data_IF_070813675113
#
_entry.id   IF_070813675113
#
_cell.length_a   1.000
_cell.length_b   1.000
_cell.length_c   1.000
_cell.angle_alpha   90.00
_cell.angle_beta   90.00
_cell.angle_gamma   90.00
#
_symmetry.space_group_name_H-M   'P 1'
#
loop_
_entity.id
_entity.type
_entity.pdbx_description
1 polymer ?
#
# COMPACT_ATOMS: atom_id res chain seq x y z
N UNK A 1 8.60 8.52 4.84
CA UNK A 1 8.18 6.99 5.35
C UNK A 1 9.17 6.12 5.76
N UNK A 2 10.52 6.13 5.83
CA UNK A 2 11.49 5.88 6.70
C UNK A 2 11.48 6.11 7.99
N UNK A 3 11.68 7.94 8.26
CA UNK A 3 11.22 8.32 9.76
C UNK A 3 10.56 7.82 10.39
N UNK A 4 9.30 7.61 9.91
CA UNK A 4 8.10 7.01 10.44
C UNK A 4 8.35 5.60 11.08
N UNK A 5 8.84 4.49 10.37
CA UNK A 5 9.53 2.93 10.33
C UNK A 5 10.51 3.71 11.89
N UNK A 6 11.18 4.13 11.35
CA UNK A 6 12.30 4.49 12.59
C UNK A 6 11.77 4.63 14.00
N UNK A 7 11.08 5.79 13.61
CA UNK A 7 9.73 5.87 15.17
C UNK A 7 9.25 4.89 15.77
N UNK A 8 8.49 3.66 14.93
CA UNK A 8 8.28 2.91 15.62
C UNK A 8 8.76 1.63 16.09
N UNK A 9 9.75 1.25 15.22
CA UNK A 9 10.98 0.52 16.11
C UNK A 9 12.08 1.09 17.00
N UNK A 10 11.67 2.04 17.27
CA UNK A 10 12.25 3.32 18.08
C UNK A 10 11.51 2.69 19.61
N UNK A 11 10.10 2.80 19.54
CA UNK A 11 9.08 2.59 20.47
C UNK A 11 9.17 1.16 21.19
N UNK A 12 9.09 0.54 19.62
CA UNK A 12 9.26 -1.23 20.31
C UNK A 12 10.33 -1.85 21.11
N UNK A 13 11.71 -1.35 20.61
CA UNK A 13 13.06 -1.29 21.29
C UNK A 13 13.11 -0.60 22.85
N UNK A 14 12.71 0.59 22.88
CA UNK A 14 12.73 1.16 24.14
C UNK A 14 11.60 0.81 24.97
N UNK A 15 10.56 0.91 24.79
CA UNK A 15 9.50 0.75 25.66
C UNK A 15 8.72 -1.07 25.60
N UNK A 16 9.08 -1.93 24.88
CA UNK A 16 8.39 -3.26 24.47
C UNK A 16 6.95 -3.02 23.59
N UNK A 17 6.95 -2.28 23.06
CA UNK A 17 5.81 -2.11 22.69
C UNK A 17 5.10 -2.81 21.50
N UNK A 18 3.99 -3.26 21.61
CA UNK A 18 3.53 -4.48 20.53
C UNK A 18 3.01 -3.80 19.31
N UNK A 19 4.07 -3.66 18.27
CA UNK A 19 4.10 -2.94 16.67
C UNK A 19 4.75 -4.20 16.19
N UNK A 20 3.70 -3.75 14.80
CA UNK A 20 4.22 -4.55 13.38
C UNK A 20 3.97 -3.34 11.89
N UNK A 21 5.02 -3.21 11.68
CA UNK A 21 5.06 -2.06 10.45
C UNK A 21 4.49 -3.68 9.04
N UNK A 22 3.61 -2.49 8.19
CA UNK A 22 3.60 -3.42 6.97
C UNK A 22 3.47 -2.31 5.84
N UNK A 23 4.16 -2.61 4.68
CA UNK A 23 4.75 -2.01 3.57
C UNK A 23 4.23 -2.75 2.48
N UNK A 24 2.81 -1.39 1.50
CA UNK A 24 2.09 -2.60 0.65
C UNK A 24 2.87 -1.55 -0.18
N UNK A 25 2.02 -2.19 -1.58
CA UNK A 25 2.22 -1.57 -3.12
C UNK A 25 1.43 -0.62 -3.62
N UNK A 26 1.62 -0.50 -4.71
CA UNK A 26 0.32 0.59 -4.71
C UNK A 26 -1.40 0.34 -4.56
N UNK A 27 -1.80 0.74 -4.17
CA UNK A 27 -3.47 0.44 -3.91
C UNK A 27 -4.22 0.62 -4.89
N UNK A 28 -5.47 0.47 -5.13
CA UNK A 28 -6.86 0.59 -5.92
C UNK A 28 -8.02 0.04 -5.08
N UNK A 29 -9.26 0.86 -5.58
CA UNK A 29 -10.54 0.24 -5.68
C UNK A 29 -11.35 1.81 -5.62
N UNK A 30 -12.72 0.61 -5.38
CA UNK A 30 -13.77 1.59 -5.32
C UNK A 30 -13.79 2.68 -4.38
N UNK A 31 -14.01 4.53 -4.48
CA UNK A 31 -14.41 5.73 -3.70
C UNK A 31 -12.35 5.88 -3.40
N UNK A 32 -11.20 5.56 -4.01
CA UNK A 32 -9.97 6.08 -4.03
C UNK A 32 -10.51 7.55 -4.27
N UNK A 33 -9.35 8.30 -3.61
CA UNK A 33 -9.09 9.84 -3.82
C UNK A 33 -9.18 10.03 -5.07
N UNK A 34 -9.83 11.02 -5.83
CA UNK A 34 -9.72 11.02 -7.19
C UNK A 34 -8.32 11.49 -8.37
N UNK A 35 -7.63 11.68 -6.87
CA UNK A 35 -6.12 12.48 -7.81
C UNK A 35 -5.11 11.27 -7.78
N UNK A 36 -5.72 10.13 -7.17
CA UNK A 36 -4.62 8.93 -7.52
C UNK A 36 -4.90 8.69 -9.27
N UNK A 37 -3.77 7.52 -9.62
CA UNK A 37 -3.58 7.34 -10.74
C UNK A 37 -4.78 6.88 -11.94
N UNK A 38 -5.43 5.73 -11.44
CA UNK A 38 -6.31 4.52 -11.52
C UNK A 38 -7.75 5.37 -11.48
N UNK A 39 -8.27 6.34 -10.71
CA UNK A 39 -9.60 6.61 -10.34
C UNK A 39 -9.13 8.25 -11.51
N UNK A 40 -7.92 8.51 -11.69
CA UNK A 40 -7.75 9.71 -12.75
C UNK A 40 -8.25 9.52 -13.93
N UNK A 41 -7.72 8.46 -14.52
CA UNK A 41 -7.49 8.00 -15.87
C UNK A 41 -9.38 6.92 -16.12
N UNK A 42 -9.40 6.69 -15.15
CA UNK A 42 -11.14 6.59 -15.26
C UNK A 42 -11.84 7.60 -15.27
N UNK A 43 -12.13 8.50 -14.56
CA UNK A 43 -12.68 9.72 -14.66
C UNK A 43 -12.47 10.71 -16.02
N UNK A 44 -11.24 10.85 -16.28
CA UNK A 44 -10.69 11.48 -17.63
C UNK A 44 -11.39 10.97 -18.74
N UNK A 45 -11.50 9.32 -18.81
CA UNK A 45 -11.60 8.26 -19.97
C UNK A 45 -12.98 8.91 -20.05
N UNK A 46 -13.59 8.37 -19.05
CA UNK A 46 -14.98 8.93 -19.05
C UNK A 46 -15.59 10.31 -19.71
N UNK A 47 -14.79 11.15 -19.21
CA UNK A 47 -15.29 12.29 -20.04
C UNK A 47 -14.54 12.62 -20.86
N UNK A 48 -14.21 11.89 -21.64
CA UNK A 48 -13.77 12.29 -23.37
C UNK A 48 -11.91 13.12 -23.05
N UNK A 49 -11.98 13.29 -22.01
CA UNK A 49 -10.71 14.30 -21.79
C UNK A 49 -9.11 13.37 -21.81
N UNK A 50 -7.96 14.18 -22.58
CA UNK A 50 -6.90 13.82 -22.53
C UNK A 50 -6.44 12.86 -21.02
N UNK A 51 -6.06 12.08 -21.15
CA UNK A 51 -5.26 11.35 -19.85
C UNK A 51 -3.46 11.38 -19.44
N UNK A 52 -3.24 12.30 -18.96
CA UNK A 52 -1.76 12.44 -18.70
C UNK A 52 -1.12 11.64 -18.09
N UNK A 53 0.22 11.62 -18.91
CA UNK A 53 1.07 10.20 -19.06
C UNK A 53 2.47 11.14 -18.54
N UNK A 54 2.99 10.74 -17.82
CA UNK A 54 4.45 11.22 -17.04
C UNK A 54 5.37 10.34 -17.94
N UNK A 55 6.58 11.24 -17.76
CA UNK A 55 7.65 10.18 -18.47
C UNK A 55 7.18 9.72 -19.87
N UNK A 56 7.56 8.69 -20.43
CA UNK A 56 7.94 8.01 -21.28
C UNK A 56 6.53 6.85 -21.46
N UNK A 57 5.74 7.09 -20.20
CA UNK A 57 4.59 5.87 -19.86
C UNK A 57 5.02 4.23 -19.76
N UNK A 58 6.05 4.30 -19.81
CA UNK A 58 6.45 2.81 -19.17
C UNK A 58 6.93 1.77 -17.88
N UNK A 59 6.33 3.02 -16.77
CA UNK A 59 6.72 2.83 -15.52
C UNK A 59 6.26 1.84 -15.39
N UNK A 60 6.16 0.75 -14.78
CA UNK A 60 5.59 -0.54 -13.87
C UNK A 60 5.22 -0.13 -12.77
N UNK A 61 4.23 -0.54 -12.27
CA UNK A 61 3.64 -0.78 -10.41
C UNK A 61 3.13 -2.02 -10.36
N UNK A 62 3.22 -2.40 -9.26
CA UNK A 62 3.01 -3.58 -8.59
C UNK A 62 1.37 -3.02 -7.71
N UNK A 63 0.38 -2.98 -8.59
CA UNK A 63 -1.12 -2.93 -8.16
C UNK A 63 -1.80 -3.80 -6.93
N UNK A 64 -2.33 -3.16 -5.95
CA UNK A 64 -2.87 -3.89 -4.73
C UNK A 64 -3.93 -3.88 -4.88
N UNK A 65 -5.46 -4.88 -4.80
CA UNK A 65 -6.70 -4.04 -4.82
C UNK A 65 -7.05 -3.94 -3.27
N UNK A 66 -7.61 -2.92 -3.33
CA UNK A 66 -8.07 -2.36 -1.67
C UNK A 66 -8.65 -3.99 -0.59
N UNK A 67 -9.70 -4.50 -1.47
CA UNK A 67 -9.70 -5.72 -0.19
C UNK A 67 -8.80 -6.80 -0.10
N UNK A 68 -8.25 -6.88 -1.50
CA UNK A 68 -6.65 -7.66 -0.64
C UNK A 68 -5.74 -7.35 0.03
N UNK A 69 -5.11 -6.18 0.17
CA UNK A 69 -4.75 -5.25 1.04
C UNK A 69 -5.54 -5.41 2.03
N UNK A 70 -6.59 -4.98 2.68
CA UNK A 70 -7.42 -5.38 3.49
C UNK A 70 -7.21 -6.39 4.72
N UNK A 71 -7.29 -7.64 3.32
CA UNK A 71 -7.63 -9.22 4.14
C UNK A 71 -5.87 -9.35 4.50
N UNK A 72 -4.90 -8.80 4.12
CA UNK A 72 -3.16 -8.58 4.71
C UNK A 72 -3.02 -8.27 5.64
N UNK A 73 -3.92 -7.08 5.61
CA UNK A 73 -3.46 -6.55 7.29
C UNK A 73 -4.21 -6.69 8.07
N UNK A 74 -5.54 -7.44 7.82
CA UNK A 74 -5.99 -8.02 9.18
C UNK A 74 -4.70 -9.31 9.42
N UNK A 75 -4.38 -10.17 8.62
CA UNK A 75 -3.73 -11.43 9.29
C UNK A 75 -2.43 -11.17 9.75
N UNK A 76 -1.40 -9.67 9.25
CA UNK A 76 -0.89 -9.24 10.19
C UNK A 76 -1.03 -9.00 11.35
N UNK A 77 -2.06 -8.15 11.53
CA UNK A 77 -2.46 -7.87 12.96
C UNK A 77 -2.92 -8.72 14.30
N UNK A 78 -3.01 -9.89 13.29
CA UNK A 78 -3.49 -11.05 14.49
C UNK A 78 -2.67 -12.09 14.00
N UNK A 79 -1.78 -12.32 13.59
CA UNK A 79 -0.58 -13.24 13.28
C UNK A 79 0.94 -12.86 12.98
N UNK A 80 0.98 -11.22 12.75
CA UNK A 80 2.52 -11.21 12.81
C UNK A 80 2.91 -11.11 14.30
N UNK A 81 4.29 -10.89 14.09
CA UNK A 81 5.33 -11.29 15.33
C UNK A 81 5.85 -9.64 15.67
N UNK A 82 6.07 -8.69 16.54
CA UNK A 82 5.95 -8.28 17.37
C UNK A 82 7.38 -7.10 16.71
N UNK A 83 7.74 -6.38 15.87
CA UNK A 83 8.78 -5.45 16.20
C UNK A 83 9.19 -6.13 14.26
N UNK A 84 7.83 -7.03 13.80
CA UNK A 84 8.64 -7.23 12.54
C UNK A 84 8.04 -6.28 11.19
N UNK A 85 8.32 -6.03 10.20
CA UNK A 85 8.19 -5.08 9.16
C UNK A 85 7.68 -6.88 7.87
N UNK A 86 6.51 -6.24 7.79
CA UNK A 86 6.04 -7.27 6.64
C UNK A 86 5.46 -6.48 5.44
N UNK A 87 5.60 -7.26 4.16
CA UNK A 87 5.50 -6.31 2.68
C UNK A 87 4.42 -7.03 2.01
N UNK A 88 3.40 -6.22 1.66
CA UNK A 88 2.26 -6.65 1.21
C UNK A 88 2.39 -6.18 -0.23
N UNK A 89 2.19 -6.78 -1.21
CA UNK A 89 2.12 -6.76 -2.37
C UNK A 89 1.01 -7.81 -3.40
N UNK A 90 1.23 -7.30 -4.68
CA UNK A 90 0.26 -7.99 -6.08
C UNK A 90 -0.11 -9.67 -5.41
N UNK A 91 -0.45 -10.00 -6.80
CA UNK A 91 -1.38 -11.45 -6.74
C UNK A 91 -2.31 -11.38 -5.19
N UNK A 92 -3.35 -10.63 -5.15
CA UNK A 92 -4.06 -10.97 -4.06
C UNK A 92 -3.68 -11.02 -2.86
N UNK A 93 -3.14 -10.06 -2.60
CA UNK A 93 -2.43 -9.76 -1.09
C UNK A 93 -1.15 -10.55 -0.88
N UNK A 94 -0.42 -11.08 -1.51
CA UNK A 94 1.06 -11.67 -0.83
C UNK A 94 1.47 -11.50 0.12
N UNK A 95 1.90 -11.37 1.36
CA UNK A 95 2.56 -11.21 2.45
C UNK A 95 4.08 -12.11 2.23
N UNK A 96 4.91 -11.16 2.69
CA UNK A 96 6.60 -11.52 2.84
C UNK A 96 7.13 -10.60 4.03
N UNK A 97 8.08 -11.38 4.62
CA UNK A 97 9.26 -10.48 5.09
C UNK A 97 10.13 -9.81 4.52
#
# INVERSE_FOLDING_TARGET
KASANMLVNSYHNTYGMNVVISSSSNNYGPRQHDEKLIPTIIRKALAGEAIPIYGDGQNIRDWLYVTDHCKALDKVFHEGKAGDTYNIGGRNGRIWK
#
